data_IF_339236025581
#
_entry.id   IF_339236025581
#
_cell.length_a   1.000
_cell.length_b   1.000
_cell.length_c   1.000
_cell.angle_alpha   90.00
_cell.angle_beta   90.00
_cell.angle_gamma   90.00
#
_symmetry.space_group_name_H-M   'P 1'
#
loop_
_entity.id
_entity.type
_entity.pdbx_description
1 polymer ?
#
# COMPACT_ATOMS: atom_id res chain seq x y z
N UNK A 1 24.57 2.49 -5.92
CA UNK A 1 24.08 3.54 -5.06
C UNK A 1 23.55 3.03 -3.53
N UNK A 2 23.85 3.92 -2.32
CA UNK A 2 22.62 3.75 -1.64
C UNK A 2 21.98 5.00 -1.17
N UNK A 3 21.09 4.84 -0.53
CA UNK A 3 20.33 5.53 -0.49
C UNK A 3 20.69 6.04 1.32
N UNK A 4 20.95 7.62 1.46
CA UNK A 4 20.60 7.99 2.71
C UNK A 4 19.46 7.39 3.44
N UNK A 5 19.42 7.58 4.44
CA UNK A 5 18.23 6.96 5.40
C UNK A 5 17.35 5.90 5.00
N UNK A 6 17.32 5.02 4.20
CA UNK A 6 16.98 3.86 4.07
C UNK A 6 18.13 2.55 4.04
N UNK A 7 18.43 2.11 4.84
CA UNK A 7 19.49 0.95 5.12
C UNK A 7 18.44 -0.50 4.58
N UNK A 8 16.75 -0.52 3.75
CA UNK A 8 16.32 -1.56 3.51
C UNK A 8 15.90 -1.66 2.20
N UNK A 9 16.82 -0.79 1.20
CA UNK A 9 16.72 -0.71 -0.05
C UNK A 9 17.18 -2.25 -0.57
N UNK A 10 18.48 -2.76 -0.35
CA UNK A 10 18.57 -4.10 -1.35
C UNK A 10 17.58 -5.25 -0.92
N UNK A 11 17.53 -4.92 0.21
CA UNK A 11 15.74 -5.93 0.52
C UNK A 11 15.22 -6.07 -0.26
N UNK A 12 14.89 -4.92 -0.60
CA UNK A 12 13.66 -4.35 -1.23
C UNK A 12 13.72 -4.68 -2.79
N UNK A 13 14.93 -4.08 -3.23
CA UNK A 13 15.70 -4.54 -4.70
C UNK A 13 15.37 -5.76 -5.04
N UNK A 14 16.34 -6.52 -4.44
CA UNK A 14 16.10 -7.91 -4.12
C UNK A 14 14.83 -8.31 -3.99
N UNK A 15 14.10 -8.25 -3.28
CA UNK A 15 12.16 -8.94 -3.36
C UNK A 15 11.91 -7.97 -4.74
N UNK A 16 12.05 -7.28 -5.22
CA UNK A 16 11.68 -6.53 -6.23
C UNK A 16 11.81 -7.59 -7.35
N UNK A 17 13.22 -7.78 -7.64
CA UNK A 17 13.49 -8.88 -8.92
C UNK A 17 12.73 -9.98 -8.78
N UNK A 18 13.16 -10.41 -7.37
CA UNK A 18 12.59 -12.49 -7.15
C UNK A 18 10.62 -11.91 -7.35
N UNK A 19 9.88 -11.06 -7.20
CA UNK A 19 8.86 -11.47 -7.42
C UNK A 19 8.33 -11.16 -8.95
N UNK A 20 9.12 -9.71 -9.66
CA UNK A 20 8.79 -9.64 -11.14
C UNK A 20 9.49 -10.96 -11.82
N UNK A 21 10.45 -11.71 -11.63
CA UNK A 21 10.99 -12.62 -12.08
C UNK A 21 9.76 -14.42 -12.14
N UNK A 22 8.57 -13.61 -11.60
CA UNK A 22 7.48 -14.47 -11.47
C UNK A 22 6.15 -14.11 -12.71
N UNK A 23 6.72 -12.73 -13.24
CA UNK A 23 5.87 -12.01 -14.43
C UNK A 23 4.76 -12.24 -13.76
N UNK A 24 3.71 -11.58 -12.65
CA UNK A 24 2.99 -11.38 -12.30
C UNK A 24 1.80 -10.50 -13.17
N UNK A 25 1.92 -10.70 -13.83
CA UNK A 25 1.23 -9.68 -15.44
C UNK A 25 -0.61 -10.06 -15.52
N UNK A 26 -1.48 -9.80 -15.31
CA UNK A 26 -2.63 -9.68 -15.06
C UNK A 26 -3.53 -10.45 -16.24
N UNK A 27 -3.04 -10.03 -17.36
CA UNK A 27 -3.62 -10.76 -18.56
C UNK A 27 -2.89 -11.30 -18.99
N UNK A 28 -1.53 -11.75 -19.51
CA UNK A 28 -0.78 -12.94 -20.04
C UNK A 28 -0.11 -13.52 -19.14
N UNK A 29 0.54 -13.80 -17.71
CA UNK A 29 0.80 -14.73 -16.60
C UNK A 29 -0.17 -14.76 -15.66
N UNK A 30 -1.72 -14.90 -15.27
CA UNK A 30 -1.85 -15.52 -14.10
C UNK A 30 -1.62 -16.45 -13.24
N UNK A 31 -0.42 -17.44 -14.07
CA UNK A 31 0.11 -17.89 -12.92
C UNK A 31 1.30 -17.33 -12.39
N UNK A 32 1.91 -16.40 -12.90
CA UNK A 32 3.01 -15.55 -11.93
C UNK A 32 2.18 -15.01 -11.15
N UNK A 33 1.01 -14.07 -11.22
CA UNK A 33 0.12 -13.53 -10.42
C UNK A 33 -0.54 -14.56 -9.03
N UNK A 34 -0.57 -15.37 -9.54
CA UNK A 34 -0.60 -16.75 -8.42
C UNK A 34 0.12 -16.92 -7.24
N UNK A 35 1.52 -16.91 -8.10
CA UNK A 35 2.85 -17.44 -7.33
C UNK A 35 3.22 -16.17 -6.37
N UNK A 36 2.71 -15.25 -7.17
CA UNK A 36 3.35 -13.59 -6.25
C UNK A 36 1.95 -13.71 -5.13
N UNK A 37 0.93 -13.77 -5.23
CA UNK A 37 -0.05 -13.60 -4.29
C UNK A 37 -0.12 -14.89 -3.17
N UNK A 38 0.59 -16.20 -3.68
CA UNK A 38 0.83 -17.31 -2.49
C UNK A 38 2.31 -16.86 -1.36
N UNK A 39 3.13 -16.48 -2.10
CA UNK A 39 4.31 -15.60 -1.74
C UNK A 39 4.02 -14.36 -0.57
N UNK A 40 2.96 -13.61 -1.24
CA UNK A 40 2.61 -12.43 -0.67
C UNK A 40 1.77 -13.22 0.88
N UNK A 41 0.96 -13.55 0.66
CA UNK A 41 -0.03 -13.98 2.04
C UNK A 41 1.44 -15.04 2.99
N UNK A 42 2.04 -15.77 2.26
CA UNK A 42 3.34 -16.37 3.34
C UNK A 42 3.80 -15.23 4.00
N UNK A 43 4.11 -14.35 3.36
CA UNK A 43 5.07 -13.00 4.40
C UNK A 43 4.08 -11.97 5.19
N UNK A 44 2.78 -12.34 4.85
CA UNK A 44 1.64 -11.80 5.90
C UNK A 44 1.67 -12.74 7.15
N UNK A 45 1.56 -14.00 6.67
CA UNK A 45 1.40 -14.98 7.89
C UNK A 45 2.52 -14.43 8.95
N UNK A 46 3.68 -14.54 8.12
CA UNK A 46 5.36 -14.03 8.81
C UNK A 46 5.18 -12.91 9.76
N UNK A 47 4.79 -11.57 9.51
CA UNK A 47 4.14 -10.46 10.24
C UNK A 47 3.37 -10.91 11.18
N UNK A 48 2.79 -11.70 11.90
CA UNK A 48 1.36 -12.04 12.41
C UNK A 48 0.11 -11.41 12.09
N UNK A 49 0.20 -11.39 10.59
CA UNK A 49 -1.34 -11.29 9.94
C UNK A 49 -2.08 -12.79 9.80
N UNK A 50 -3.21 -12.41 10.13
CA UNK A 50 -4.47 -13.56 9.83
C UNK A 50 -4.74 -13.61 8.95
N UNK A 51 -4.15 -14.75 8.01
CA UNK A 51 -4.77 -14.07 6.23
C UNK A 51 -5.99 -15.10 5.66
N UNK A 52 -6.91 -14.04 5.43
CA UNK A 52 -7.79 -14.97 4.70
C UNK A 52 -8.02 -15.29 3.20
N UNK A 53 -7.66 -16.20 2.74
CA UNK A 53 -7.57 -16.24 0.76
C UNK A 53 -9.07 -16.35 0.79
N UNK A 54 -9.57 -15.51 -0.31
CA UNK A 54 -10.43 -15.45 -0.70
C UNK A 54 -10.39 -15.84 -2.39
N UNK A 55 -10.90 -16.97 -2.87
CA UNK A 55 -10.77 -17.47 -4.64
C UNK A 55 -11.31 -17.43 -5.29
N UNK A 56 -11.65 -16.91 -6.53
CA UNK A 56 -12.58 -16.92 -7.69
C UNK A 56 -13.56 -18.28 -7.64
N UNK A 57 -14.65 -18.48 -7.02
CA UNK A 57 -15.02 -19.56 -7.84
C UNK A 57 -14.83 -20.59 -9.33
N UNK A 58 -14.43 -19.66 -10.29
CA UNK A 58 -14.15 -20.23 -11.33
C UNK A 58 -12.80 -20.70 -11.55
N UNK A 59 -12.13 -21.03 -10.68
CA UNK A 59 -10.44 -21.30 -10.60
C UNK A 59 -9.94 -20.57 -11.58
N UNK A 60 -9.94 -18.97 -12.02
CA UNK A 60 -9.67 -18.81 -12.88
C UNK A 60 -8.31 -17.72 -11.85
N UNK A 61 -7.08 -18.48 -12.48
CA UNK A 61 -5.67 -18.17 -11.86
C UNK A 61 -5.27 -16.63 -11.68
N UNK A 62 -4.73 -16.47 -10.44
CA UNK A 62 -4.78 -15.22 -9.98
C UNK A 62 -5.84 -14.24 -9.64
N UNK A 63 -7.24 -14.99 -9.71
CA UNK A 63 -8.12 -14.26 -9.19
C UNK A 63 -8.42 -14.47 -8.23
N UNK A 64 -7.79 -13.59 -6.78
CA UNK A 64 -7.94 -13.64 -5.78
C UNK A 64 -7.81 -12.69 -4.72
N UNK A 65 -8.65 -12.99 -3.92
CA UNK A 65 -8.75 -11.61 -2.85
C UNK A 65 -7.83 -12.10 -1.55
N UNK A 66 -7.06 -11.17 -0.85
CA UNK A 66 -6.69 -11.22 0.16
C UNK A 66 -7.33 -10.35 1.53
N UNK A 67 -7.97 -10.86 2.80
CA UNK A 67 -7.94 -10.37 3.68
C UNK A 67 -7.02 -10.39 4.54
N UNK A 68 -6.32 -9.55 4.95
CA UNK A 68 -5.04 -10.05 5.99
C UNK A 68 -5.83 -9.12 6.89
N UNK A 69 -5.57 -9.82 8.98
CA UNK A 69 -5.92 -8.92 9.80
C UNK A 69 -4.90 -9.45 11.00
N UNK A 70 -4.14 -7.75 11.47
CA UNK A 70 -3.07 -7.86 12.31
C UNK A 70 -3.86 -7.40 13.49
N UNK A 71 -4.22 -7.75 14.62
CA UNK A 71 -3.93 -7.53 16.05
C UNK A 71 -3.77 -5.99 16.72
N UNK A 72 -4.07 -5.07 17.21
CA UNK A 72 -3.72 -3.58 17.44
C UNK A 72 -2.84 -4.19 18.93
N UNK A 73 -1.51 -3.86 18.86
CA UNK A 73 -1.16 -4.12 20.47
C UNK A 73 -1.53 -3.81 21.51
N UNK A 74 -0.97 -4.22 22.81
CA UNK A 74 -1.96 -4.32 23.94
C UNK A 74 -1.86 -2.74 24.23
N UNK A 75 -3.35 -2.45 24.38
CA UNK A 75 -3.49 -0.78 25.28
C UNK A 75 -3.71 -0.16 23.90
N UNK A 76 -3.63 -0.31 22.63
CA UNK A 76 -3.91 -0.19 21.33
C UNK A 76 -5.47 -0.14 21.17
N UNK A 77 -6.18 0.48 20.62
CA UNK A 77 -7.62 0.35 20.02
C UNK A 77 -7.91 0.81 18.69
N UNK A 78 -7.33 1.37 18.13
CA UNK A 78 -7.37 2.09 16.50
C UNK A 78 -6.98 0.93 15.45
N UNK A 79 -7.68 1.42 14.39
CA UNK A 79 -7.72 0.22 13.63
C UNK A 79 -6.73 1.20 12.10
N UNK A 80 -6.21 0.34 11.16
CA UNK A 80 -5.95 0.78 10.21
C UNK A 80 -6.17 0.01 9.26
N UNK A 81 -6.76 1.15 7.73
CA UNK A 81 -6.90 -0.10 7.06
C UNK A 81 -6.28 0.31 5.56
N UNK A 82 -5.66 -0.83 4.93
CA UNK A 82 -4.36 -0.57 3.89
C UNK A 82 -5.29 -1.26 3.03
N UNK A 83 -4.90 -0.50 1.37
CA UNK A 83 -5.68 -1.32 0.23
C UNK A 83 -4.39 -1.75 -0.85
N UNK A 84 -4.46 -2.21 -1.59
CA UNK A 84 -3.50 -2.35 -2.23
C UNK A 84 -3.45 -3.41 -3.49
N UNK A 85 -2.48 -4.07 -4.48
CA UNK A 85 -2.50 -5.22 -5.15
C UNK A 85 -1.50 -5.61 -5.74
N UNK A 86 -0.87 -6.70 -6.16
CA UNK A 86 -0.11 -7.43 -6.52
C UNK A 86 0.36 -7.64 -8.27
N UNK A 87 -0.84 -7.66 -9.00
CA UNK A 87 -0.77 -7.67 -10.46
C UNK A 87 -0.30 -6.83 -10.97
N UNK A 88 0.78 -6.57 -11.86
CA UNK A 88 1.15 -5.81 -12.76
C UNK A 88 0.44 -5.64 -13.75
N UNK A 89 0.37 -4.35 -14.92
CA UNK A 89 0.26 -4.56 -15.86
C UNK A 89 0.88 -4.59 -17.16
N UNK A 90 0.18 -5.87 -18.17
CA UNK A 90 1.43 -6.25 -19.17
C UNK A 90 2.33 -5.16 -19.91
N UNK A 91 3.53 -5.63 -20.27
CA UNK A 91 4.57 -5.19 -20.86
C UNK A 91 5.09 -5.26 -21.86
N UNK A 92 5.73 -4.51 -22.90
CA UNK A 92 6.33 -5.40 -24.20
C UNK A 92 8.24 -4.43 -24.01
N UNK A 93 9.17 -5.50 -24.15
CA UNK A 93 10.16 -5.15 -24.08
C UNK A 93 10.88 -4.08 -24.72
N UNK A 94 10.09 -4.11 -26.74
CA UNK A 94 10.70 -2.94 -27.47
C UNK A 94 10.54 -1.70 -27.45
N UNK A 95 10.23 -1.02 -25.99
CA UNK A 95 9.62 0.26 -26.11
C UNK A 95 10.50 0.59 -25.15
N UNK A 96 11.50 -0.46 -23.89
CA UNK A 96 11.94 0.43 -22.77
C UNK A 96 13.61 0.37 -23.25
N UNK A 97 14.21 1.50 -22.30
CA UNK A 97 15.67 1.34 -22.55
C UNK A 97 16.44 0.67 -21.03
N UNK A 98 15.91 -0.65 -20.83
CA UNK A 98 16.34 -1.74 -19.82
C UNK A 98 15.31 -2.59 -19.58
N UNK A 99 15.80 -4.01 -19.46
CA UNK A 99 14.72 -5.13 -18.93
C UNK A 99 13.68 -4.66 -18.14
N UNK A 100 11.86 -4.49 -18.81
CA UNK A 100 11.54 -4.32 -18.14
C UNK A 100 10.72 -4.89 -16.59
N UNK A 101 11.57 -6.38 -16.61
CA UNK A 101 11.51 -7.94 -15.98
C UNK A 101 12.68 -7.64 -14.71
N UNK A 102 13.71 -6.91 -14.83
CA UNK A 102 15.06 -6.38 -14.17
C UNK A 102 15.07 -5.01 -13.77
N UNK A 103 15.04 -4.71 -12.21
CA UNK A 103 14.85 -3.72 -11.72
C UNK A 103 16.32 -3.22 -12.06
N UNK A 104 16.72 -1.97 -12.55
CA UNK A 104 17.68 -1.69 -12.86
C UNK A 104 17.72 0.28 -12.29
N UNK A 105 18.80 0.57 -11.73
CA UNK A 105 19.05 1.36 -11.21
C UNK A 105 19.78 2.74 -12.45
N UNK A 106 19.05 3.80 -12.70
CA UNK A 106 19.75 4.74 -13.94
C UNK A 106 19.16 5.92 -13.01
N UNK A 107 20.22 6.86 -13.14
CA UNK A 107 19.75 8.41 -13.15
C UNK A 107 19.16 8.72 -11.41
N UNK A 108 19.26 7.71 -10.43
CA UNK A 108 18.89 8.49 -9.18
C UNK A 108 17.70 7.23 -9.46
N UNK A 109 17.33 6.39 -10.13
CA UNK A 109 15.72 5.74 -10.17
C UNK A 109 16.00 4.60 -10.21
N UNK A 110 14.77 3.71 -9.90
CA UNK A 110 15.01 2.53 -9.93
C UNK A 110 13.83 2.01 -11.67
N UNK A 111 14.04 1.63 -12.40
CA UNK A 111 13.48 0.96 -13.49
C UNK A 111 12.96 -0.39 -13.55
N UNK A 112 11.52 -0.51 -14.08
CA UNK A 112 10.96 -2.16 -13.91
C UNK A 112 9.98 -1.85 -13.97
N UNK A 113 8.67 -2.59 -14.57
CA UNK A 113 7.29 -2.87 -14.78
C UNK A 113 6.79 -3.19 -13.07
N UNK A 114 6.06 -2.22 -12.47
CA UNK A 114 5.00 -2.59 -11.50
C UNK A 114 5.60 -1.71 -10.31
N UNK A 115 7.11 -0.88 -10.36
CA UNK A 115 7.46 -0.18 -9.29
C UNK A 115 6.91 0.65 -8.49
N UNK A 116 6.53 1.49 -9.42
CA UNK A 116 5.58 2.50 -9.25
C UNK A 116 3.89 1.92 -8.93
N UNK A 117 3.65 0.76 -9.29
CA UNK A 117 2.57 0.68 -9.37
C UNK A 117 2.40 -1.54 -9.71
N UNK A 118 2.45 -1.50 -8.47
CA UNK A 118 2.16 -1.75 -7.31
C UNK A 118 3.20 -2.37 -6.24
N UNK A 119 4.09 -3.40 -7.02
CA UNK A 119 5.13 -4.21 -6.10
C UNK A 119 6.20 -3.52 -5.32
N UNK A 120 6.22 -1.86 -5.98
CA UNK A 120 7.65 -1.28 -4.55
C UNK A 120 6.94 -0.98 -3.78
N UNK A 121 5.61 0.16 -3.77
CA UNK A 121 4.83 0.36 -2.50
C UNK A 121 4.47 -0.73 -1.57
N UNK A 122 4.34 -1.82 -2.30
CA UNK A 122 3.71 -2.74 -1.18
C UNK A 122 4.63 -4.03 -0.92
N UNK A 123 6.13 -3.76 -1.36
CA UNK A 123 7.00 -4.06 -1.18
C UNK A 123 7.71 -3.67 -0.12
N UNK A 124 7.81 -1.70 -0.15
CA UNK A 124 8.08 -1.15 1.04
C UNK A 124 7.78 -0.86 2.21
N UNK A 125 6.25 -1.29 1.66
CA UNK A 125 5.49 -1.47 3.12
C UNK A 125 5.36 -2.95 4.07
N UNK A 126 5.44 -4.27 3.35
CA UNK A 126 5.78 -4.86 3.66
C UNK A 126 7.46 -4.69 5.06
N UNK A 127 8.71 -4.75 3.78
CA UNK A 127 9.48 -4.44 4.97
C UNK A 127 10.10 -3.36 5.69
N UNK A 128 9.20 -2.17 5.45
CA UNK A 128 8.72 -1.42 7.12
C UNK A 128 8.35 -2.68 8.17
N UNK A 129 6.88 -3.39 7.87
CA UNK A 129 6.02 -3.82 9.16
C UNK A 129 7.46 -4.73 9.80
N UNK A 130 7.78 -5.63 8.54
CA UNK A 130 9.04 -6.07 8.88
C UNK A 130 10.52 -5.66 10.26
N UNK A 131 10.48 -4.46 10.00
CA UNK A 131 11.68 -4.12 10.29
C UNK A 131 11.18 -3.09 11.63
N UNK A 132 9.99 -2.88 12.25
CA UNK A 132 9.67 -2.23 13.18
C UNK A 132 10.44 -3.00 14.31
N UNK A 133 10.28 -1.87 15.54
CA UNK A 133 10.24 -2.79 16.67
C UNK A 133 9.40 -3.43 17.41
N UNK A 134 9.38 -5.14 18.15
CA UNK A 134 8.42 -5.67 18.59
C UNK A 134 7.76 -5.04 19.52
N UNK A 135 8.32 -4.26 20.39
CA UNK A 135 7.49 -3.53 21.44
C UNK A 135 6.98 -2.31 20.98
N UNK A 136 7.40 -1.54 19.67
CA UNK A 136 6.56 -0.33 19.00
C UNK A 136 5.21 -0.64 18.81
N UNK A 137 4.25 0.13 19.97
CA UNK A 137 2.65 0.59 19.76
C UNK A 137 2.39 0.29 18.22
N UNK A 138 1.34 -0.37 17.79
CA UNK A 138 1.26 -0.79 16.10
C UNK A 138 -0.84 -0.97 16.13
N UNK A 139 -1.01 0.51 15.46
CA UNK A 139 -2.34 0.15 15.61
C UNK A 139 -2.74 -1.48 14.97
N UNK A 140 -4.62 -2.02 14.95
CA UNK A 140 -4.78 -3.19 14.27
C UNK A 140 -4.15 -2.58 13.18
N UNK A 141 -3.98 -3.94 12.19
CA UNK A 141 -4.19 -3.97 10.32
C UNK A 141 -5.07 -4.48 9.76
N UNK A 142 -5.97 -3.74 9.09
CA UNK A 142 -6.74 -4.84 7.97
C UNK A 142 -6.04 -4.54 6.84
N UNK A 143 -5.58 -5.56 6.29
CA UNK A 143 -5.01 -5.46 4.75
C UNK A 143 -5.79 -6.02 3.36
N UNK A 144 -6.61 -5.15 2.66
CA UNK A 144 -7.15 -5.79 1.76
C UNK A 144 -6.11 -5.82 0.18
N UNK A 145 -6.06 -6.88 -0.04
CA UNK A 145 -4.93 -7.32 -1.18
C UNK A 145 -5.91 -8.21 -2.40
N UNK A 146 -5.35 -7.07 -4.55
CA UNK A 146 -6.04 -8.77 -4.66
C UNK A 146 -5.25 -8.54 -6.30
N UNK A 147 -5.30 -9.44 -6.81
CA UNK A 147 -4.39 -9.83 -8.02
C UNK A 147 -5.04 -9.18 -9.47
N UNK A 148 -5.78 -8.74 -9.68
CA UNK A 148 -6.93 -7.81 -10.48
C UNK A 148 -7.02 -6.68 -10.54
N UNK A 149 -6.04 -5.85 -9.93
CA UNK A 149 -6.49 -4.40 -10.13
C UNK A 149 -6.38 -3.67 -11.64
N UNK A 150 -5.29 -4.01 -12.52
CA UNK A 150 -5.10 -3.59 -13.60
C UNK A 150 -5.92 -4.09 -14.82
N UNK A 151 -7.38 -4.97 -14.37
CA UNK A 151 -8.08 -5.62 -15.25
C UNK A 151 -9.31 -3.92 -14.94
N UNK A 152 -8.93 -3.62 -13.87
CA UNK A 152 -10.07 -2.58 -13.81
C UNK A 152 -12.04 -3.20 -13.45
N UNK A 153 -12.02 -4.27 -14.05
CA UNK A 153 -13.17 -5.05 -13.24
C UNK A 153 -13.02 -6.66 -13.09
N UNK A 154 -12.73 -7.01 -12.09
CA UNK A 154 -12.25 -7.88 -11.40
C UNK A 154 -13.57 -8.89 -10.35
N UNK A 155 -12.87 -10.13 -9.62
CA UNK A 155 -13.53 -10.56 -8.52
C UNK A 155 -13.89 -9.54 -7.14
N UNK A 156 -13.24 -8.67 -6.71
CA UNK A 156 -12.89 -7.54 -6.17
C UNK A 156 -14.57 -6.85 -5.90
N UNK A 157 -14.88 -6.68 -7.11
CA UNK A 157 -16.46 -6.29 -7.25
C UNK A 157 -17.25 -7.17 -6.34
N UNK A 158 -17.32 -8.50 -6.74
CA UNK A 158 -17.98 -9.54 -6.04
C UNK A 158 -17.65 -9.62 -4.30
N UNK A 159 -16.63 -9.36 -4.35
CA UNK A 159 -16.08 -9.92 -2.80
C UNK A 159 -16.19 -8.88 -1.71
N UNK A 160 -15.83 -7.79 -2.07
CA UNK A 160 -15.97 -6.46 -1.40
C UNK A 160 -16.58 -6.33 -0.48
N UNK A 161 -18.22 -6.39 -1.63
CA UNK A 161 -19.78 -6.00 -0.81
C UNK A 161 -19.84 -6.74 0.42
N UNK A 162 -19.75 -8.09 0.31
CA UNK A 162 -20.07 -9.19 1.32
C UNK A 162 -18.82 -8.94 2.54
N UNK A 163 -17.51 -8.42 2.62
CA UNK A 163 -15.98 -8.84 2.75
C UNK A 163 -16.22 -8.62 4.56
N UNK A 164 -17.03 -7.34 4.85
CA UNK A 164 -17.27 -7.30 6.39
C UNK A 164 -18.15 -8.17 7.18
N UNK A 165 -18.93 -8.99 6.16
CA UNK A 165 -19.64 -10.23 7.02
C UNK A 165 -18.50 -10.99 7.73
N UNK A 166 -17.93 -10.96 7.23
CA UNK A 166 -16.45 -11.92 7.93
C UNK A 166 -15.49 -11.32 9.20
N UNK A 167 -15.80 -10.11 9.44
CA UNK A 167 -14.71 -8.85 10.26
C UNK A 167 -16.22 -8.40 10.85
N UNK A 168 -16.74 -8.65 11.21
CA UNK A 168 -17.98 -8.17 12.19
C UNK A 168 -17.35 -6.87 13.47
N UNK A 169 -17.61 -5.77 13.47
CA UNK A 169 -17.25 -4.43 13.59
C UNK A 169 -15.88 -4.15 13.83
N UNK A 170 -14.90 -4.58 12.65
CA UNK A 170 -13.89 -4.13 11.91
C UNK A 170 -14.02 -2.85 11.23
N UNK A 171 -15.45 -2.85 10.36
CA UNK A 171 -15.81 -1.62 9.77
C UNK A 171 -15.62 0.26 10.64
N UNK A 172 -16.21 -0.40 11.69
CA UNK A 172 -16.17 0.82 12.95
C UNK A 172 -15.21 0.98 13.45
N UNK A 173 -14.08 0.46 13.20
CA UNK A 173 -12.85 0.50 14.32
C UNK A 173 -11.63 0.68 13.29
N UNK A 174 -12.21 1.05 12.12
CA UNK A 174 -10.62 1.54 11.07
C UNK A 174 -10.93 3.09 11.39
N UNK A 175 -10.02 3.80 11.87
CA UNK A 175 -10.00 5.03 12.15
C UNK A 175 -9.32 5.86 10.67
N UNK A 176 -8.10 4.95 10.06
CA UNK A 176 -7.47 5.77 8.89
C UNK A 176 -7.52 4.28 7.77
N UNK A 177 -7.95 5.07 6.40
CA UNK A 177 -7.30 4.21 5.39
C UNK A 177 -6.18 5.02 5.07
N UNK A 178 -5.13 4.24 3.78
CA UNK A 178 -3.81 4.05 3.54
C UNK A 178 -3.49 3.61 2.17
N UNK A 179 -4.05 4.34 1.34
CA UNK A 179 -3.40 4.19 0.07
C UNK A 179 -1.74 3.97 0.17
N UNK A 180 -1.13 2.95 -0.92
CA UNK A 180 0.28 2.50 -1.52
C UNK A 180 0.68 4.01 -2.41
N UNK A 181 0.03 4.43 -3.42
CA UNK A 181 0.24 5.05 -4.20
C UNK A 181 0.08 6.49 -3.74
N UNK A 182 1.38 7.37 -3.13
CA UNK A 182 1.44 9.08 -3.01
C UNK A 182 2.08 9.41 -3.89
N UNK A 183 2.18 11.06 -4.07
CA UNK A 183 3.04 11.55 -4.93
C UNK A 183 3.92 12.79 -5.01
N UNK A 184 4.96 13.00 -5.66
CA UNK A 184 5.93 13.99 -5.60
C UNK A 184 5.88 14.95 -6.34
N UNK A 185 6.06 16.40 -6.93
CA UNK A 185 5.87 17.19 -7.69
C UNK A 185 7.76 16.92 -8.35
N UNK A 186 7.47 17.73 -9.64
CA UNK A 186 9.20 17.90 -10.07
C UNK A 186 10.03 18.75 -9.51
N UNK A 187 9.79 19.84 -8.13
CA UNK A 187 10.42 20.18 -7.62
C UNK A 187 10.81 19.42 -6.61
N UNK A 188 10.26 18.54 -6.36
CA UNK A 188 10.40 17.80 -4.97
C UNK A 188 9.81 17.65 -3.85
N UNK A 189 8.64 18.84 -4.13
CA UNK A 189 7.91 18.87 -2.97
C UNK A 189 6.48 17.48 -2.91
N UNK A 190 5.99 17.17 -1.64
CA UNK A 190 5.19 16.13 -1.66
C UNK A 190 3.83 17.29 -2.01
N UNK A 191 2.86 15.95 -2.50
CA UNK A 191 1.39 16.04 -2.78
C UNK A 191 0.75 15.23 -2.12
N UNK A 192 0.47 15.44 -0.48
CA UNK A 192 -0.44 14.60 -0.04
C UNK A 192 -2.00 14.35 -0.15
N UNK A 193 -2.30 13.42 -0.56
CA UNK A 193 -3.70 13.34 -1.28
C UNK A 193 -4.14 12.96 0.21
N UNK A 194 -5.31 13.82 1.12
CA UNK A 194 -6.29 13.45 2.11
C UNK A 194 -7.87 13.51 1.55
N UNK A 195 -8.38 12.76 2.72
CA UNK A 195 -10.30 12.54 2.83
C UNK A 195 -10.38 12.97 4.18
N UNK A 196 -10.64 14.25 4.72
CA UNK A 196 -11.07 14.37 6.27
C UNK A 196 -12.67 14.03 6.15
N UNK A 197 -13.01 13.29 6.45
CA UNK A 197 -14.40 13.41 6.69
C UNK A 197 -15.22 13.25 8.28
N UNK A 198 -14.26 12.66 9.10
CA UNK A 198 -14.90 12.51 10.70
C UNK A 198 -13.98 13.30 11.74
N UNK A 199 -12.40 12.37 11.75
CA UNK A 199 -11.56 12.30 12.72
C UNK A 199 -10.60 13.97 12.84
N UNK A 200 -10.74 15.03 12.89
CA UNK A 200 -9.93 16.29 12.39
C UNK A 200 -8.48 16.37 13.13
N UNK A 201 -8.74 15.86 14.37
CA UNK A 201 -7.86 15.68 15.41
C UNK A 201 -6.59 14.41 15.04
N UNK A 202 -7.34 13.45 14.99
CA UNK A 202 -6.04 12.60 13.92
C UNK A 202 -5.38 13.01 12.89
N UNK A 203 -6.91 13.24 11.72
CA UNK A 203 -5.88 13.97 10.14
C UNK A 203 -4.48 14.87 10.58
N UNK A 204 -5.21 16.01 11.78
CA UNK A 204 -3.94 16.82 12.11
C UNK A 204 -2.75 16.55 12.18
N UNK A 205 -2.72 15.50 13.04
CA UNK A 205 -1.45 14.40 13.80
C UNK A 205 -0.81 14.00 12.51
N UNK A 206 -1.56 13.11 11.76
CA UNK A 206 -1.42 12.13 10.46
C UNK A 206 -0.35 13.05 9.51
N UNK A 207 -1.21 14.26 8.96
CA UNK A 207 -0.78 15.67 8.37
C UNK A 207 0.63 15.83 9.01
N UNK A 208 1.05 16.46 10.21
CA UNK A 208 1.60 17.36 11.30
C UNK A 208 3.51 15.80 10.84
N UNK A 209 2.80 14.79 11.06
CA UNK A 209 3.90 13.65 10.97
C UNK A 209 4.72 13.47 9.38
N UNK A 210 3.98 13.48 8.67
CA UNK A 210 3.88 13.77 7.31
C UNK A 210 4.77 14.83 6.94
N UNK A 211 4.33 16.16 7.37
CA UNK A 211 5.48 17.21 7.30
C UNK A 211 6.62 17.21 7.83
N UNK A 212 6.77 16.87 8.92
CA UNK A 212 7.57 16.24 9.92
C UNK A 212 8.84 15.72 9.06
N UNK A 213 8.24 15.11 8.84
CA UNK A 213 9.25 13.72 7.90
C UNK A 213 9.58 14.27 6.32
N UNK A 214 8.79 15.10 5.65
CA UNK A 214 9.40 15.75 4.52
C UNK A 214 10.34 16.94 5.02
N UNK A 215 10.55 17.72 6.03
CA UNK A 215 11.42 18.61 6.11
C UNK A 215 12.45 18.02 6.75
N UNK A 216 12.48 16.76 7.64
CA UNK A 216 13.77 16.36 8.45
C UNK A 216 14.80 15.57 6.96
N UNK A 217 14.04 15.79 5.64
CA UNK A 217 15.07 15.17 4.75
C UNK A 217 15.74 16.44 4.28
N UNK A 218 16.67 15.86 3.30
CA UNK A 218 18.12 16.31 3.07
C UNK A 218 17.38 17.90 2.27
N UNK A 219 16.46 18.17 2.41
CA UNK A 219 15.71 19.21 0.53
C UNK A 219 14.79 20.18 1.28
N UNK A 220 14.42 19.78 2.74
CA UNK A 220 13.29 21.06 3.43
C UNK A 220 12.03 20.95 2.51
N UNK A 221 12.03 19.49 2.07
CA UNK A 221 10.47 19.49 0.87
C UNK A 221 9.30 20.01 1.61
N UNK A 222 8.72 20.56 0.84
CA UNK A 222 7.34 21.26 1.25
C UNK A 222 6.34 20.47 0.92
N UNK A 223 5.27 19.55 1.95
CA UNK A 223 4.26 19.46 1.87
C UNK A 223 2.71 20.15 0.82
N UNK A 224 2.01 19.91 0.28
CA UNK A 224 0.88 20.15 -0.39
C UNK A 224 -0.03 19.50 -0.27
N UNK A 225 -1.22 19.72 0.95
CA UNK A 225 -2.25 19.16 1.35
C UNK A 225 -3.37 19.33 0.14
N UNK A 226 -4.00 17.53 -0.16
CA UNK A 226 -5.19 17.98 -1.77
C UNK A 226 -5.91 17.14 -1.12
N UNK A 227 -7.11 17.91 -0.73
CA UNK A 227 -8.33 17.24 -0.14
C UNK A 227 -9.49 16.34 -1.10
N UNK A 228 -8.94 15.08 -1.65
CA UNK A 228 -9.66 13.78 -2.81
C UNK A 228 -8.76 12.71 -2.54
N UNK A 229 -9.62 11.84 -2.62
CA UNK A 229 -9.10 10.84 -3.36
C UNK A 229 -8.00 10.18 -4.30
N UNK A 230 -7.48 9.04 -4.28
CA UNK A 230 -6.41 8.99 -5.41
C UNK A 230 -7.49 8.96 -6.94
N UNK A 231 -7.12 9.31 -7.59
CA UNK A 231 -7.81 8.90 -8.83
C UNK A 231 -6.71 7.65 -9.67
N UNK A 232 -7.50 6.45 -9.48
CA UNK A 232 -7.37 5.12 -10.22
C UNK A 232 -7.83 5.37 -11.95
N UNK A 233 -7.05 4.45 -12.48
CA UNK A 233 -7.14 4.90 -13.92
C UNK A 233 -8.49 4.33 -14.29
N UNK A 234 -9.90 3.90 -13.80
CA UNK A 234 -11.13 3.72 -14.10
C UNK A 234 -11.80 4.77 -13.59
N UNK A 235 -11.12 6.19 -12.87
CA UNK A 235 -11.69 7.42 -12.21
C UNK A 235 -12.36 7.07 -10.66
N UNK A 236 -12.63 7.67 -9.68
CA UNK A 236 -12.62 6.99 -8.59
C UNK A 236 -13.82 6.33 -7.73
N UNK A 237 -14.94 6.54 -9.00
CA UNK A 237 -16.29 5.67 -8.61
C UNK A 237 -16.01 4.31 -9.01
N UNK A 238 -15.69 3.80 -10.02
CA UNK A 238 -14.82 2.15 -10.43
C UNK A 238 -14.10 1.66 -9.27
N UNK A 239 -13.45 2.24 -8.82
CA UNK A 239 -12.58 1.31 -7.71
C UNK A 239 -12.95 1.06 -6.55
N UNK A 240 -12.68 -0.58 -6.32
CA UNK A 240 -14.00 -1.58 -5.60
C UNK A 240 -13.26 -1.14 -3.86
N UNK A 241 -12.46 -0.64 -3.82
CA UNK A 241 -11.92 0.00 -2.34
C UNK A 241 -12.96 0.99 -1.89
N UNK A 242 -12.88 2.10 -3.03
CA UNK A 242 -13.43 3.25 -2.71
C UNK A 242 -15.41 3.45 -2.41
N UNK A 243 -15.67 2.29 -3.25
CA UNK A 243 -17.34 2.04 -3.49
C UNK A 243 -18.00 1.10 -2.79
N UNK A 244 -17.14 0.04 -1.78
CA UNK A 244 -17.51 -0.74 -0.94
C UNK A 244 -16.89 -0.74 0.63
N UNK A 245 -16.08 -0.45 0.46
CA UNK A 245 -15.06 -1.25 1.89
C UNK A 245 -14.92 0.87 2.38
N UNK A 246 -14.71 1.57 1.71
CA UNK A 246 -14.54 3.00 2.41
C UNK A 246 -16.02 3.54 2.80
N UNK A 247 -16.17 3.82 3.85
CA UNK A 247 -17.29 4.31 4.35
C UNK A 247 -17.94 5.87 4.47
N UNK A 248 -19.22 6.26 4.56
CA UNK A 248 -19.36 7.58 4.60
C UNK A 248 -18.33 8.86 5.25
N UNK A 249 -18.00 7.82 6.21
CA UNK A 249 -17.02 8.61 7.45
C UNK A 249 -15.73 8.08 7.44
N UNK A 250 -15.34 7.72 6.21
CA UNK A 250 -13.58 7.88 6.16
C UNK A 250 -12.67 8.39 6.15
N UNK A 251 -11.84 8.49 6.74
CA UNK A 251 -10.58 9.39 6.93
C UNK A 251 -9.60 8.59 6.08
N UNK A 252 -8.87 9.36 5.22
CA UNK A 252 -7.83 8.84 4.28
C UNK A 252 -7.03 9.44 3.73
N UNK A 253 -5.60 8.68 3.46
CA UNK A 253 -4.40 9.52 3.50
C UNK A 253 -3.99 8.61 2.29
N UNK A 254 -3.35 9.17 1.04
CA UNK A 254 -2.42 7.93 -0.02
C UNK A 254 -0.75 8.68 0.63
N UNK A 255 -0.27 7.76 0.50
CA UNK A 255 1.34 7.53 0.79
C UNK A 255 2.03 6.83 0.00
N UNK A 256 3.22 7.03 -0.73
CA UNK A 256 4.12 6.44 -1.21
C UNK A 256 5.40 7.33 -1.98
N UNK A 257 5.68 6.76 -3.06
CA UNK A 257 7.24 7.00 -3.48
C UNK A 257 7.05 7.82 -4.81
N UNK A 258 5.97 7.93 -5.52
CA UNK A 258 5.47 7.51 -7.00
C UNK A 258 5.98 9.16 -7.38
N UNK A 259 6.30 9.90 -8.42
CA UNK A 259 6.50 11.34 -8.60
C UNK A 259 5.91 11.55 -10.08
N UNK A 260 6.11 12.92 -10.62
CA UNK A 260 5.65 13.02 -11.63
C UNK A 260 6.39 12.10 -13.23
N UNK A 261 7.57 11.57 -12.88
CA UNK A 261 8.24 10.83 -13.96
C UNK A 261 7.75 9.73 -13.40
N UNK A 262 7.17 8.85 -12.75
CA UNK A 262 7.19 7.40 -12.42
C UNK A 262 6.70 6.77 -13.60
N UNK A 263 5.73 7.38 -14.68
CA UNK A 263 5.00 6.61 -15.94
C UNK A 263 4.61 5.59 -15.53
N UNK A 264 3.26 5.33 -14.80
CA UNK A 264 2.52 4.33 -14.41
C UNK A 264 1.63 3.84 -15.82
N UNK A 265 2.16 2.75 -16.45
CA UNK A 265 1.49 1.46 -17.12
C UNK A 265 2.29 1.96 -18.19
N UNK A 266 3.32 2.70 -18.28
CA UNK A 266 4.15 3.37 -19.75
C UNK A 266 5.49 2.82 -19.80
N UNK A 267 6.65 2.71 -20.59
CA UNK A 267 7.42 1.92 -21.09
C UNK A 267 8.55 2.91 -19.94
N UNK A 268 9.36 2.56 -19.23
CA UNK A 268 10.42 3.03 -18.26
C UNK A 268 9.86 3.47 -16.92
N UNK A 269 8.34 3.23 -16.59
CA UNK A 269 8.34 3.04 -15.10
C UNK A 269 9.31 3.00 -14.39
N UNK A 270 9.53 4.20 -13.57
CA UNK A 270 10.46 4.27 -12.25
C UNK A 270 9.85 5.08 -11.48
N UNK A 271 10.58 4.83 -10.13
CA UNK A 271 10.46 5.57 -8.82
C UNK A 271 11.92 5.73 -8.29
N UNK A 272 11.88 7.26 -8.09
CA UNK A 272 12.95 8.16 -7.73
C UNK A 272 13.57 7.59 -6.44
N UNK A 273 14.75 7.04 -6.23
CA UNK A 273 15.61 6.31 -4.89
C UNK A 273 15.10 7.61 -3.95
N UNK A 274 15.03 8.66 -3.72
CA UNK A 274 15.61 9.43 -2.75
C UNK A 274 13.80 9.62 -2.16
N UNK A 275 12.68 9.07 -2.53
CA UNK A 275 11.55 9.34 -2.59
C UNK A 275 10.91 8.19 -1.48
N UNK A 276 11.98 6.62 -1.83
CA UNK A 276 11.42 5.45 -0.45
C UNK A 276 12.05 5.67 0.69
N UNK A 277 12.95 6.36 1.07
CA UNK A 277 13.41 6.80 2.22
C UNK A 277 12.42 7.28 3.26
N UNK A 278 11.83 8.69 2.55
CA UNK A 278 10.49 9.49 3.22
C UNK A 278 9.76 8.85 3.47
N UNK A 279 9.01 8.37 2.25
CA UNK A 279 7.66 7.44 2.58
C UNK A 279 7.97 6.35 2.99
N UNK A 280 8.93 5.43 3.30
CA UNK A 280 9.41 4.42 4.43
C UNK A 280 8.94 5.40 5.58
N UNK A 281 9.39 6.10 5.86
CA UNK A 281 9.37 6.56 7.12
C UNK A 281 7.84 7.46 7.75
N UNK A 282 7.58 8.20 6.75
CA UNK A 282 6.09 8.56 7.10
C UNK A 282 5.10 7.41 7.02
N UNK A 283 5.15 6.19 6.62
CA UNK A 283 4.31 5.15 6.78
C UNK A 283 4.45 5.05 8.16
N UNK A 284 5.22 4.28 8.55
CA UNK A 284 6.14 4.16 10.14
C UNK A 284 5.49 4.97 11.32
N UNK A 285 5.82 6.57 10.55
CA UNK A 285 5.24 7.50 11.85
C UNK A 285 3.64 7.74 11.82
N UNK A 286 2.95 7.58 10.66
CA UNK A 286 1.60 7.53 10.46
C UNK A 286 1.06 6.34 11.52
N UNK A 287 1.73 5.12 11.35
CA UNK A 287 0.89 3.89 12.63
C UNK A 287 1.45 4.47 13.27
N UNK A 288 2.58 4.67 14.09
CA UNK A 288 3.02 4.78 15.65
C UNK A 288 2.09 6.15 15.44
N UNK A 289 1.60 7.58 14.78
CA UNK A 289 0.56 8.86 15.31
C UNK A 289 -1.03 7.87 15.78
N UNK A 290 -1.44 6.90 14.95
CA UNK A 290 -2.67 6.22 14.93
C UNK A 290 -2.59 5.62 16.06
N UNK A 291 -1.57 4.68 16.54
CA UNK A 291 -1.15 3.66 17.55
C UNK A 291 -2.10 4.66 18.56
N UNK A 292 -1.27 6.18 18.94
CA UNK A 292 -1.17 6.61 20.30
C UNK A 292 -2.93 7.24 19.86
N UNK A 293 -3.25 7.74 19.39
CA UNK A 293 -4.75 8.56 18.92
C UNK A 293 -5.71 7.18 19.39
N UNK A 294 -5.70 7.27 20.65
CA UNK A 294 -6.84 6.20 21.26
C UNK A 294 -8.17 6.63 22.06
N UNK A 295 -9.31 6.66 20.61
CA UNK A 295 -10.70 7.93 21.11
C UNK A 295 -11.34 6.90 22.33
N UNK A 296 -11.74 7.61 22.99
CA UNK A 296 -12.79 7.43 24.22
C UNK A 296 -13.92 6.11 23.12
N UNK A 297 -14.17 5.12 23.68
CA UNK A 297 -15.62 4.01 23.00
C UNK A 297 -14.98 3.42 21.76
N UNK A 298 -14.08 3.34 21.17
CA UNK A 298 -13.71 2.21 20.50
C UNK A 298 -13.57 0.50 20.75
N UNK A 299 -14.53 -0.46 20.53
CA UNK A 299 -15.01 -1.23 21.09
C UNK A 299 -13.78 -2.03 20.77
N UNK A 300 -13.39 -3.27 21.92
CA UNK A 300 -12.46 -4.17 21.76
C UNK A 300 -13.03 -5.02 21.38
N UNK A 301 -12.76 -5.58 20.09
CA UNK A 301 -13.11 -7.05 19.60
C UNK A 301 -12.92 -7.85 20.50
N UNK A 302 -13.85 -8.71 20.82
CA UNK A 302 -13.20 -10.05 21.86
C UNK A 302 -12.23 -10.95 20.85
N UNK A 303 -11.79 -11.63 22.58
CA UNK A 303 -10.80 -12.54 21.94
C UNK A 303 -11.71 -13.67 21.50
N UNK A 304 -12.10 -13.81 20.48
CA UNK A 304 -12.61 -15.21 19.38
C UNK A 304 -11.71 -15.13 18.72
N UNK A 305 -10.93 -16.70 18.92
CA UNK A 305 -9.99 -17.45 17.63
C UNK A 305 -11.36 -18.41 17.65
N UNK A 306 -10.94 -18.82 16.20
CA UNK A 306 -12.24 -19.47 15.72
C UNK A 306 -11.47 -19.78 14.27
#
# INVERSE_FOLDING_TARGET
MKIKGWALQDAWMTKLADWLALCPMSETNPGGVAAVGSLLATELDHLGFTVHRIQNPSGRKGSTVLAAVRRPSPGVRTWVGLCGHWDVETTSPLEWASDPLVPTIRDRRVYCRGVGDNLGPLLQRLLVLASMPEDAPCPGLFWVLHGEEETGNGFPHQVFPTLYAKFPNLKDSIALWMDETGYFEANGDQRLLVVQNHNRELMRKVVAAVETSAHADDGGRQVHVVERFLNKELGGKTCPYRRFLFGPQVDYVALGMNDVLTNIHRPNESVPLDTLAVSATQFAKVLAVVAAHNEDGQVVMPATVG
#
